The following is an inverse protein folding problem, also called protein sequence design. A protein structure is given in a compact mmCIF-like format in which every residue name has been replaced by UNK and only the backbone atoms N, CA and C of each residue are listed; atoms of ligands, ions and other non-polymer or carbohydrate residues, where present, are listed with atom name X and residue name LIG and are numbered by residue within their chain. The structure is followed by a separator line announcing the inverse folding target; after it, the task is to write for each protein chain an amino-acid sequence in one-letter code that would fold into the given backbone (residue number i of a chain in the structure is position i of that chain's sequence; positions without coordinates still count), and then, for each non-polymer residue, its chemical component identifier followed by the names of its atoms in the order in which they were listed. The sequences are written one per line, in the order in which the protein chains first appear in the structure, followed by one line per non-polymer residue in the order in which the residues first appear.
data_IF_134348094468
#
_entry.id   IF_134348094468
#
_cell.length_a   1.000
_cell.length_b   1.000
_cell.length_c   1.000
_cell.angle_alpha   90.00
_cell.angle_beta   90.00
_cell.angle_gamma   90.00
#
_symmetry.space_group_name_H-M   'P 1'
#
loop_
_entity.id
_entity.type
_entity.pdbx_description
1 polymer ?
#
# COMPACT_ATOMS: atom_id res chain seq x y z
N UNK A 1 -9.72 0.60 -22.06
CA UNK A 1 -8.57 -0.31 -21.56
C UNK A 1 -7.83 0.51 -20.67
N UNK A 2 -7.43 -0.32 -19.56
CA UNK A 2 -6.72 0.41 -18.32
C UNK A 2 -5.12 0.64 -18.44
N UNK A 3 -5.05 1.89 -17.87
CA UNK A 3 -3.40 1.97 -18.53
C UNK A 3 -2.64 0.90 -18.43
N UNK A 4 -2.68 -0.03 -17.43
CA UNK A 4 -1.60 -0.90 -16.66
C UNK A 4 -1.74 -2.41 -17.71
N UNK A 5 -2.88 -2.00 -18.30
CA UNK A 5 -3.53 -3.86 -18.46
C UNK A 5 -2.47 -4.37 -19.63
N UNK A 6 -1.94 -4.03 -20.32
CA UNK A 6 -0.86 -4.58 -21.17
C UNK A 6 0.77 -4.49 -20.39
N UNK A 7 0.59 -3.76 -19.87
CA UNK A 7 1.81 -3.54 -18.53
C UNK A 7 1.97 -5.29 -17.79
N UNK A 8 0.77 -5.27 -16.99
CA UNK A 8 0.45 -6.23 -15.96
C UNK A 8 0.87 -7.89 -16.81
N UNK A 9 0.02 -8.02 -17.83
CA UNK A 9 -0.06 -9.08 -18.77
C UNK A 9 1.45 -9.16 -19.05
N UNK A 10 2.32 -8.22 -20.06
CA UNK A 10 3.46 -8.04 -20.27
C UNK A 10 4.32 -9.18 -19.29
N UNK A 11 4.23 -9.06 -17.72
CA UNK A 11 5.08 -9.46 -16.88
C UNK A 11 4.20 -10.41 -15.72
N UNK A 12 3.64 -10.75 -16.76
CA UNK A 12 2.91 -12.39 -16.37
C UNK A 12 1.60 -12.56 -15.80
N UNK A 13 1.18 -11.33 -15.49
CA UNK A 13 -0.16 -11.68 -14.81
C UNK A 13 -1.61 -12.14 -15.64
N UNK A 14 -2.51 -12.87 -15.10
CA UNK A 14 -3.90 -12.96 -16.03
C UNK A 14 -4.38 -11.47 -16.39
N UNK A 15 -5.04 -11.20 -17.57
CA UNK A 15 -5.78 -10.55 -17.94
C UNK A 15 -6.82 -9.82 -16.68
N UNK A 16 -7.38 -11.42 -16.31
CA UNK A 16 -8.37 -11.21 -15.22
C UNK A 16 -7.73 -10.15 -14.09
N UNK A 17 -6.55 -10.64 -13.31
CA UNK A 17 -5.58 -9.98 -12.10
C UNK A 17 -5.31 -8.11 -12.79
N UNK A 18 -4.91 -8.16 -14.16
CA UNK A 18 -4.81 -6.80 -14.40
C UNK A 18 -6.25 -6.06 -14.36
N UNK A 19 -7.43 -6.56 -14.70
CA UNK A 19 -8.31 -5.98 -14.86
C UNK A 19 -8.74 -5.84 -13.02
N UNK A 20 -8.56 -6.65 -12.72
CA UNK A 20 -9.06 -6.70 -11.04
C UNK A 20 -7.98 -5.37 -10.45
N UNK A 21 -6.74 -5.36 -10.68
CA UNK A 21 -5.98 -4.02 -10.49
C UNK A 21 -6.64 -2.74 -10.92
N UNK A 22 -7.00 -2.64 -11.81
CA UNK A 22 -7.38 -1.54 -12.34
C UNK A 22 -9.17 -1.26 -11.90
N UNK A 23 -10.19 -1.81 -11.63
CA UNK A 23 -11.01 -1.58 -10.99
C UNK A 23 -10.17 -1.40 -9.34
N UNK A 24 -9.83 -1.98 -8.97
CA UNK A 24 -9.66 -1.92 -7.57
C UNK A 24 -8.57 -0.51 -6.79
N UNK A 25 -8.25 -0.14 -8.28
CA UNK A 25 -7.46 0.89 -8.16
C UNK A 25 -8.78 2.65 -8.17
N UNK A 26 -9.69 2.10 -9.08
CA UNK A 26 -10.34 3.10 -9.16
C UNK A 26 -11.10 3.02 -7.90
N UNK A 27 -12.11 1.95 -7.07
CA UNK A 27 -12.49 1.72 -5.82
C UNK A 27 -11.66 3.06 -4.60
N UNK A 28 -10.49 2.54 -4.71
CA UNK A 28 -9.97 3.05 -3.65
C UNK A 28 -9.29 4.40 -3.77
N UNK A 29 -9.29 5.11 -4.51
CA UNK A 29 -9.17 6.26 -5.50
C UNK A 29 -7.82 6.60 -5.90
N UNK A 30 -6.66 6.00 -5.68
CA UNK A 30 -5.65 5.77 -6.07
C UNK A 30 -5.24 5.48 -7.89
N UNK A 31 -4.05 6.48 -8.10
CA UNK A 31 -3.81 6.05 -9.31
C UNK A 31 -3.38 4.68 -9.39
N UNK A 32 -3.95 4.07 -11.34
CA UNK A 32 -3.73 2.92 -11.58
C UNK A 32 -2.38 2.35 -11.12
N UNK A 33 -1.15 3.02 -11.86
CA UNK A 33 -0.16 2.82 -11.86
C UNK A 33 0.72 3.01 -10.46
N UNK A 34 0.28 3.40 -9.38
CA UNK A 34 0.78 3.44 -8.24
C UNK A 34 0.41 2.38 -7.66
N UNK A 35 -0.82 1.84 -8.05
CA UNK A 35 -1.53 0.86 -7.58
C UNK A 35 -0.59 -0.75 -7.66
N UNK A 36 -0.87 -0.80 -8.86
CA UNK A 36 0.54 -1.19 -9.54
C UNK A 36 1.52 -1.75 -9.17
N UNK A 37 2.49 -0.36 -9.50
CA UNK A 37 3.57 -0.29 -8.81
C UNK A 37 4.22 -1.05 -7.44
N UNK A 38 3.17 -0.52 -6.46
CA UNK A 38 3.02 -0.87 -4.95
C UNK A 38 2.36 -2.79 -4.74
N UNK A 39 1.86 -3.04 -5.55
CA UNK A 39 1.96 -4.41 -5.78
C UNK A 39 2.76 -5.22 -6.16
N UNK A 40 3.84 -4.81 -7.28
CA UNK A 40 4.87 -5.34 -7.61
C UNK A 40 6.07 -5.47 -7.14
N UNK A 41 5.68 -4.38 -6.23
CA UNK A 41 6.82 -4.47 -5.19
C UNK A 41 6.51 -5.50 -3.93
N UNK A 42 5.41 -5.26 -3.32
CA UNK A 42 4.84 -6.57 -2.56
C UNK A 42 5.06 -8.01 -2.87
N UNK A 43 4.97 -8.17 -4.19
CA UNK A 43 5.15 -9.33 -4.97
C UNK A 43 6.77 -9.66 -5.18
N UNK A 44 7.32 -8.83 -5.25
CA UNK A 44 8.45 -8.94 -5.38
C UNK A 44 9.54 -9.78 -3.99
N UNK A 45 8.45 -9.09 -2.81
CA UNK A 45 8.79 -9.74 -1.53
C UNK A 45 8.05 -11.23 -1.14
N UNK A 46 7.63 -11.67 -2.12
CA UNK A 46 6.56 -12.99 -2.00
C UNK A 46 5.34 -12.07 -0.87
N UNK A 47 4.76 -11.08 -0.90
CA UNK A 47 3.69 -10.50 -0.28
C UNK A 47 2.45 -9.91 -1.39
N UNK A 48 1.43 -11.04 -1.40
CA UNK A 48 -0.19 -10.80 -1.60
C UNK A 48 -0.96 -10.05 -0.96
N UNK A 49 -1.57 -8.53 -0.85
CA UNK A 49 -2.96 -8.84 -0.56
C UNK A 49 -3.81 -8.62 -1.08
N UNK A 50 -5.10 -9.39 -0.60
CA UNK A 50 -6.19 -9.57 -0.85
C UNK A 50 -6.97 -7.84 -1.12
N UNK A 51 -8.46 -7.77 -1.71
CA UNK A 51 -8.82 -6.71 -1.93
C UNK A 51 -9.69 -5.82 -0.60
N UNK A 52 -9.68 -6.51 0.24
CA UNK A 52 -10.24 -6.35 1.66
C UNK A 52 -9.01 -5.86 2.50
N UNK A 53 -7.65 -6.20 2.67
CA UNK A 53 -6.62 -5.55 2.69
C UNK A 53 -6.05 -3.96 2.05
N UNK A 54 -6.23 -4.35 1.36
CA UNK A 54 -6.36 -2.53 0.36
C UNK A 54 -7.20 -1.95 0.81
N UNK A 55 -8.65 -1.94 0.77
CA UNK A 55 -9.43 -1.56 1.21
C UNK A 55 -9.59 -1.30 2.60
N UNK A 56 -9.18 -1.90 3.46
CA UNK A 56 -9.02 -1.78 4.80
C UNK A 56 -7.87 -0.86 5.45
N UNK A 57 -6.71 -0.87 4.75
CA UNK A 57 -5.76 0.31 4.52
C UNK A 57 -6.16 1.59 3.97
N UNK A 58 -6.95 1.41 2.65
CA UNK A 58 -7.44 2.97 2.32
C UNK A 58 -8.42 3.94 3.24
N UNK A 59 -8.84 2.94 4.26
CA UNK A 59 -10.13 3.47 5.15
C UNK A 59 -9.24 4.12 6.28
N UNK A 60 -7.84 3.71 6.29
CA UNK A 60 -6.68 4.25 7.66
C UNK A 60 -5.37 5.37 7.43
N UNK A 61 -5.42 5.20 5.42
CA UNK A 61 -4.68 6.36 5.49
C UNK A 61 -5.04 6.59 3.58
N UNK A 62 -4.68 8.10 3.73
CA UNK A 62 -4.85 8.47 2.14
C UNK A 62 -4.01 7.71 1.42
N UNK A 63 -4.07 6.89 0.83
CA UNK A 63 -3.41 5.85 -0.26
C UNK A 63 -2.54 6.37 -1.28
N UNK A 64 -3.68 7.66 -2.27
CA UNK A 64 -2.52 7.83 -3.09
C UNK A 64 -1.84 9.23 -2.56
N UNK A 65 -1.49 9.35 -1.99
CA UNK A 65 -0.15 10.28 -0.64
C UNK A 65 0.77 9.30 -0.07
N UNK A 66 -0.17 7.83 0.46
CA UNK A 66 0.92 7.46 1.38
C UNK A 66 1.42 5.77 0.92
N UNK A 67 0.61 5.20 -0.09
CA UNK A 67 0.87 4.47 -0.67
C UNK A 67 2.36 3.46 -0.31
N UNK A 68 3.31 4.33 -0.57
CA UNK A 68 4.23 3.63 -0.82
C UNK A 68 5.42 3.74 1.06
N UNK A 69 4.81 4.62 1.53
CA UNK A 69 4.78 4.29 3.35
C UNK A 69 4.59 2.71 3.62
N UNK A 70 2.89 2.90 2.98
CA UNK A 70 1.96 1.24 3.97
C UNK A 70 2.91 0.35 3.41
N UNK A 71 3.62 0.14 1.81
CA UNK A 71 3.70 -0.99 1.47
C UNK A 71 5.52 -1.25 2.15
N UNK A 72 6.27 -0.01 2.32
CA UNK A 72 6.89 -0.54 3.15
C UNK A 72 7.13 -0.80 4.50
N UNK A 73 6.44 -0.55 5.57
CA UNK A 73 5.86 -1.07 6.83
C UNK A 73 5.45 -2.71 6.40
N UNK A 74 4.60 -2.59 5.32
CA UNK A 74 4.05 -4.17 5.51
C UNK A 74 5.07 -4.89 5.01
N UNK A 75 6.40 -4.81 4.47
CA UNK A 75 7.19 -5.38 3.79
C UNK A 75 7.80 -5.32 5.14
N UNK A 76 8.43 -4.83 5.79
CA UNK A 76 9.10 -4.64 7.20
C UNK A 76 8.64 -5.66 8.26
N UNK A 77 7.38 -5.25 8.26
CA UNK A 77 6.52 -6.33 9.39
C UNK A 77 6.48 -8.11 9.21
N UNK A 78 6.09 -8.05 7.85
CA UNK A 78 6.51 -9.78 7.04
C UNK A 78 7.70 -9.95 7.03
N UNK A 79 8.89 -9.19 7.03
CA UNK A 79 9.70 -9.73 7.25
C UNK A 79 10.66 -9.73 8.64
N UNK A 80 9.58 -8.89 9.59
CA UNK A 80 9.56 -9.35 11.34
C UNK A 80 8.94 -10.66 11.63
N UNK A 81 8.39 -11.59 10.58
CA UNK A 81 7.55 -12.98 10.85
C UNK A 81 6.38 -12.40 10.81
N UNK A 82 5.57 -11.58 11.09
CA UNK A 82 3.99 -11.17 10.97
C UNK A 82 3.42 -11.57 9.62
N UNK A 83 2.03 -11.84 9.63
CA UNK A 83 1.52 -12.28 8.31
C UNK A 83 1.30 -10.57 7.69
N UNK A 84 0.90 -10.77 6.03
CA UNK A 84 0.53 -9.75 5.53
C UNK A 84 -0.72 -9.13 6.31
N UNK A 85 -1.81 -10.27 6.32
CA UNK A 85 -3.06 -9.21 6.98
C UNK A 85 -3.01 -8.94 8.36
N UNK A 86 -1.79 -9.81 9.24
CA UNK A 86 -1.38 -8.63 10.61
C UNK A 86 -1.18 -7.86 10.31
N UNK A 87 0.22 -6.99 9.70
CA UNK A 87 0.95 -5.92 8.99
C UNK A 87 -0.16 -5.11 9.02
N UNK A 88 -1.38 -5.33 8.03
CA UNK A 88 -2.56 -4.33 7.88
C UNK A 88 -3.17 -4.08 8.78
N UNK A 89 -3.24 -5.06 9.53
CA UNK A 89 -4.27 -4.57 10.90
C UNK A 89 -3.32 -3.66 12.02
N UNK A 90 -2.29 -3.80 11.93
CA UNK A 90 -1.23 -2.50 12.69
C UNK A 90 -1.44 -1.61 12.04
N UNK A 91 -1.47 -1.17 10.56
CA UNK A 91 -1.53 0.17 10.07
C UNK A 91 -2.26 1.46 11.08
N UNK A 92 -3.16 0.98 11.70
CA UNK A 92 -3.56 2.63 12.80
C UNK A 92 -3.47 2.53 13.46
N UNK A 93 -2.46 1.84 14.44
CA UNK A 93 -0.88 2.11 15.39
C UNK A 93 -0.20 2.76 15.07
N UNK A 94 0.76 2.10 13.45
CA UNK A 94 1.66 2.32 12.96
C UNK A 94 1.58 4.14 12.35
N UNK A 95 0.54 4.34 12.10
CA UNK A 95 0.61 5.72 11.11
C UNK A 95 -0.19 6.56 12.38
N UNK A 96 -0.52 5.88 13.86
CA UNK A 96 -0.48 7.52 14.66
C UNK A 96 0.39 7.36 15.61
N UNK A 97 1.63 6.70 15.74
CA UNK A 97 2.55 6.72 15.94
C UNK A 97 3.85 7.74 15.15
N UNK A 98 3.87 7.45 13.86
CA UNK A 98 4.67 8.08 13.02
C UNK A 98 3.57 9.85 12.75
N UNK A 99 2.41 9.85 12.76
CA UNK A 99 1.76 11.35 13.33
C UNK A 99 2.21 11.93 14.40
N UNK A 100 2.65 11.18 15.86
CA UNK A 100 3.07 11.32 17.07
C UNK A 100 4.32 11.83 16.56
N UNK A 101 4.67 11.36 16.25
CA UNK A 101 6.90 11.46 16.02
C UNK A 101 6.60 12.55 15.21
N UNK A 102 6.00 13.20 13.87
CA UNK A 102 6.11 13.97 13.17
C UNK A 102 5.67 14.67 13.96
N UNK A 103 4.63 15.33 14.68
CA UNK A 103 4.24 16.47 15.75
C UNK A 103 5.60 16.94 16.90
N UNK A 104 5.88 15.51 16.67
CA UNK A 104 7.07 16.31 17.60
C UNK A 104 7.98 16.85 17.46
N UNK A 105 8.72 16.72 16.02
CA UNK A 105 9.71 16.88 15.23
C UNK A 105 9.29 18.07 14.76
N UNK A 106 8.42 18.50 14.80
CA UNK A 106 8.04 20.03 14.00
C UNK A 106 7.96 21.12 15.25
N UNK A 107 7.28 20.33 16.18
CA UNK A 107 7.50 21.23 17.52
C UNK A 107 9.19 22.22 17.72
N UNK A 108 9.29 20.71 18.49
CA UNK A 108 11.12 20.95 18.74
C UNK A 108 11.84 21.42 16.88
N UNK A 109 11.76 21.22 16.20
CA UNK A 109 12.05 22.28 14.79
C UNK A 109 11.72 24.15 15.08
N UNK A 110 10.43 24.51 15.41
CA UNK A 110 9.81 25.52 15.99
C UNK A 110 10.61 26.24 17.03
N UNK A 111 11.40 25.70 17.86
CA UNK A 111 11.86 25.91 19.22
C UNK A 111 13.44 26.56 19.30
N UNK A 112 13.92 26.30 17.59
CA UNK A 112 15.50 26.75 17.18
C UNK A 112 15.03 28.33 16.29
#
# INVERSE_FOLDING_TARGET
MCKVEKDAVRRGFTVHTARWLCELAKELGVRESRLWKAVLKLARHGIWLEAEDWRLAARLVDLDKHIDMVVNYIIRRVASGASAAQAVRELPAAVEKAGKLAHIREVLSNLI
#
